data_IF_250328206585
#
_entry.id   IF_250328206585
#
_cell.length_a   1.000
_cell.length_b   1.000
_cell.length_c   1.000
_cell.angle_alpha   90.00
_cell.angle_beta   90.00
_cell.angle_gamma   90.00
#
_symmetry.space_group_name_H-M   'P 1'
#
loop_
_entity.id
_entity.type
_entity.pdbx_description
1 polymer ?
#
# COMPACT_ATOMS: atom_id res chain seq x y z
N UNK A 1 2.75 11.26 -11.17
CA UNK A 1 1.81 10.15 -11.05
C UNK A 1 2.76 9.79 -10.09
N UNK A 2 3.63 8.37 -10.53
CA UNK A 2 4.48 7.68 -10.35
C UNK A 2 4.88 7.99 -8.33
N UNK A 3 5.36 9.08 -8.29
CA UNK A 3 5.77 9.69 -6.89
C UNK A 3 4.88 9.29 -6.08
N UNK A 4 3.47 9.58 -5.81
CA UNK A 4 2.22 9.48 -5.52
C UNK A 4 1.80 7.95 -4.80
N UNK A 5 2.21 6.88 -6.16
CA UNK A 5 1.80 5.71 -5.74
C UNK A 5 3.21 5.13 -4.76
N UNK A 6 4.11 5.52 -4.26
CA UNK A 6 5.58 4.75 -3.92
C UNK A 6 5.55 4.81 -2.49
N UNK A 7 4.65 5.91 -1.77
CA UNK A 7 4.22 6.42 -1.01
C UNK A 7 3.03 5.81 0.10
N UNK A 8 2.22 4.98 -1.05
CA UNK A 8 1.04 4.17 -0.44
C UNK A 8 1.69 2.77 0.15
N UNK A 9 2.66 2.16 -0.17
CA UNK A 9 2.71 0.48 0.47
C UNK A 9 3.47 1.03 1.72
N UNK A 10 3.96 1.90 1.82
CA UNK A 10 5.09 2.20 3.36
C UNK A 10 3.37 2.77 4.06
N UNK A 11 2.72 3.17 3.82
CA UNK A 11 1.33 3.90 4.60
C UNK A 11 0.62 2.74 4.64
N UNK A 12 0.09 1.44 3.74
CA UNK A 12 -0.55 0.54 4.17
C UNK A 12 0.40 -0.26 4.98
N UNK A 13 1.61 -0.71 4.67
CA UNK A 13 2.16 -1.39 5.63
C UNK A 13 2.15 -0.71 7.38
N UNK A 14 2.69 0.24 7.06
CA UNK A 14 2.17 0.68 8.81
C UNK A 14 0.93 0.55 9.07
N UNK A 15 -0.34 0.60 8.29
CA UNK A 15 -1.32 0.76 8.69
C UNK A 15 -2.00 -0.71 8.99
N UNK A 16 -1.32 -1.90 8.48
CA UNK A 16 -1.49 -2.75 8.71
C UNK A 16 -0.70 -3.28 9.82
N UNK A 17 0.44 -2.98 10.23
CA UNK A 17 1.42 -2.97 11.70
C UNK A 17 0.15 -2.49 12.94
N UNK A 18 -0.96 -1.31 12.33
CA UNK A 18 -1.77 -0.69 13.91
C UNK A 18 -2.76 -1.48 13.62
N UNK A 19 -3.13 -2.26 12.36
CA UNK A 19 -4.57 -3.11 12.32
C UNK A 19 -4.02 -4.44 13.25
N UNK A 20 -3.27 -5.45 12.71
CA UNK A 20 -2.62 -6.34 13.08
C UNK A 20 -2.58 -5.69 15.26
N UNK A 21 -1.87 -5.04 15.52
CA UNK A 21 -2.11 -4.56 16.91
C UNK A 21 -3.32 -4.49 17.62
N UNK A 22 -4.02 -3.73 16.84
CA UNK A 22 -4.97 -3.35 17.91
C UNK A 22 -6.43 -4.49 17.47
N UNK A 23 -6.30 -5.19 16.27
CA UNK A 23 -7.33 -6.14 15.83
C UNK A 23 -7.19 -7.96 16.48
N UNK A 24 -5.57 -7.84 16.80
CA UNK A 24 -5.08 -9.05 16.98
C UNK A 24 -5.10 -9.47 18.84
N UNK A 25 -4.97 -7.89 19.51
CA UNK A 25 -4.76 -7.85 20.54
C UNK A 25 -5.88 -7.64 21.20
N UNK A 26 -7.12 -7.26 20.34
CA UNK A 26 -8.55 -7.41 20.90
C UNK A 26 -9.11 -8.90 20.78
N UNK A 27 -8.57 -9.93 19.42
CA UNK A 27 -8.78 -11.26 19.91
C UNK A 27 -8.06 -12.13 20.60
N UNK A 28 -6.76 -12.07 20.96
CA UNK A 28 -6.11 -12.40 22.19
C UNK A 28 -6.87 -12.09 23.69
N UNK A 29 -7.30 -10.85 23.43
CA UNK A 29 -8.08 -10.47 24.68
C UNK A 29 -9.43 -11.02 25.21
N UNK A 30 -10.20 -11.01 23.98
CA UNK A 30 -10.95 -12.06 24.40
C UNK A 30 -11.46 -13.70 24.21
N UNK A 31 -9.96 -14.09 23.52
CA UNK A 31 -9.87 -15.18 23.19
C UNK A 31 -9.86 -15.70 25.23
N UNK A 32 -8.43 -15.11 25.94
CA UNK A 32 -7.69 -15.02 27.28
C UNK A 32 -9.71 -15.19 28.06
N UNK A 33 -9.97 -14.06 27.54
CA UNK A 33 -11.44 -13.98 29.05
C UNK A 33 -12.27 -14.98 28.65
N UNK A 34 -12.52 -15.42 27.44
CA UNK A 34 -13.44 -16.48 27.17
C UNK A 34 -13.03 -18.29 27.78
N UNK A 35 -11.60 -17.86 27.08
CA UNK A 35 -10.90 -19.33 27.87
C UNK A 35 -10.79 -19.32 29.67
N UNK A 36 -10.31 -18.18 30.23
CA UNK A 36 -10.89 -18.41 32.14
C UNK A 36 -12.13 -18.32 32.17
N UNK A 37 -12.97 -17.56 31.71
CA UNK A 37 -14.35 -17.94 32.25
C UNK A 37 -14.89 -19.60 32.07
N UNK A 38 -14.57 -19.64 31.61
CA UNK A 38 -14.97 -21.63 31.44
C UNK A 38 -13.86 -22.52 32.72
N UNK A 39 -13.22 -22.09 32.88
CA UNK A 39 -12.47 -22.84 34.28
C UNK A 39 -13.05 -22.53 35.50
N UNK A 40 -13.85 -21.64 35.63
CA UNK A 40 -14.52 -21.15 37.08
C UNK A 40 -15.98 -21.76 37.34
N UNK A 41 -16.20 -23.32 35.93
CA UNK A 41 -17.22 -23.86 36.57
C UNK A 41 -17.29 -25.20 37.40
N UNK A 42 -17.45 -24.79 39.03
CA UNK A 42 -17.21 -26.00 39.80
C UNK A 42 -18.26 -26.99 39.48
N UNK A 43 -17.94 -28.43 39.26
CA UNK A 43 -18.39 -29.41 39.40
C UNK A 43 -19.26 -29.69 39.97
N UNK A 44 -20.69 -29.05 40.03
CA UNK A 44 -21.96 -29.43 40.57
C UNK A 44 -22.42 -30.90 40.63
N UNK A 45 -22.54 -31.58 41.85
CA UNK A 45 -22.79 -33.03 42.12
C UNK A 45 -24.28 -33.50 40.59
N UNK A 46 -24.18 -34.82 40.87
CA UNK A 46 -25.27 -35.50 39.75
C UNK A 46 -26.02 -35.56 40.64
N UNK A 47 -27.22 -34.53 40.17
CA UNK A 47 -28.61 -34.63 39.94
C UNK A 47 -29.21 -35.18 39.09
N UNK A 48 -30.28 -35.66 38.94
CA UNK A 48 -30.95 -37.39 38.27
C UNK A 48 -32.23 -36.07 37.67
N UNK A 49 -31.96 -35.25 36.84
CA UNK A 49 -33.07 -34.72 35.81
C UNK A 49 -33.30 -35.30 34.61
N UNK A 50 -34.30 -35.40 33.87
CA UNK A 50 -34.02 -35.84 32.73
C UNK A 50 -33.80 -35.50 31.53
N UNK A 51 -33.27 -36.73 30.68
CA UNK A 51 -31.88 -36.08 29.56
C UNK A 51 -32.90 -35.36 27.97
N UNK A 52 -33.44 -33.94 28.59
CA UNK A 52 -33.44 -33.18 27.84
C UNK A 52 -31.99 -33.80 26.75
N UNK A 53 -32.24 -33.92 25.08
CA UNK A 53 -31.11 -34.42 24.20
C UNK A 53 -30.83 -32.99 23.76
N UNK A 54 -29.48 -32.63 24.30
CA UNK A 54 -29.03 -30.93 24.18
C UNK A 54 -28.43 -31.83 22.48
N UNK A 55 -29.65 -30.90 21.87
CA UNK A 55 -29.05 -31.00 20.29
C UNK A 55 -27.70 -30.46 20.11
N UNK A 56 -26.63 -29.70 20.95
CA UNK A 56 -25.63 -29.40 21.17
C UNK A 56 -24.21 -30.50 21.75
N UNK A 57 -23.86 -30.89 20.64
CA UNK A 57 -22.18 -31.57 21.37
C UNK A 57 -21.44 -30.66 21.33
N UNK A 58 -21.29 -29.81 22.72
CA UNK A 58 -20.27 -29.19 23.54
C UNK A 58 -18.63 -29.81 23.55
N UNK A 59 -18.78 -30.72 23.33
CA UNK A 59 -17.33 -31.75 23.35
C UNK A 59 -16.74 -31.21 22.19
N UNK A 60 -17.30 -31.43 20.82
CA UNK A 60 -17.37 -30.95 19.81
C UNK A 60 -17.00 -29.90 19.31
N UNK A 61 -18.07 -28.73 19.89
CA UNK A 61 -17.58 -27.52 19.54
C UNK A 61 -16.06 -26.93 20.06
N UNK A 62 -15.96 -27.72 21.31
CA UNK A 62 -14.45 -26.70 21.92
C UNK A 62 -13.26 -27.66 21.59
N UNK A 63 -13.37 -28.70 20.84
CA UNK A 63 -12.31 -28.92 20.33
C UNK A 63 -11.98 -28.91 18.46
N UNK A 64 -13.10 -27.88 18.35
CA UNK A 64 -13.14 -26.79 17.14
C UNK A 64 -12.53 -25.57 17.17
N UNK A 65 -12.83 -25.24 18.96
CA UNK A 65 -12.13 -23.90 19.20
C UNK A 65 -11.05 -23.96 19.41
N UNK A 66 -10.37 -25.37 20.35
CA UNK A 66 -8.85 -25.66 20.23
C UNK A 66 -8.15 -25.53 18.94
N UNK A 67 -8.87 -26.24 18.10
CA UNK A 67 -8.18 -26.11 16.79
C UNK A 67 -8.20 -24.86 16.14
N UNK A 68 -9.20 -23.85 16.13
CA UNK A 68 -9.07 -22.08 15.67
C UNK A 68 -7.90 -21.56 16.84
N UNK A 69 -8.23 -21.71 17.64
CA UNK A 69 -6.80 -21.20 18.32
C UNK A 69 -5.47 -20.87 18.08
N UNK A 70 -5.41 -22.43 17.46
CA UNK A 70 -4.11 -22.83 17.10
C UNK A 70 -3.45 -22.23 16.03
N UNK A 71 -4.59 -22.06 14.99
CA UNK A 71 -4.48 -21.57 13.66
C UNK A 71 -4.37 -20.15 13.79
N UNK A 72 -4.98 -19.84 14.82
CA UNK A 72 -5.04 -17.67 14.99
C UNK A 72 -3.29 -17.79 15.22
N UNK A 73 -2.89 -18.71 16.69
CA UNK A 73 -1.82 -18.24 17.00
C UNK A 73 -0.60 -18.63 16.56
N UNK A 74 -0.86 -19.77 15.28
CA UNK A 74 0.12 -19.72 14.02
C UNK A 74 0.15 -18.29 12.99
N UNK A 75 -0.97 -18.19 12.29
CA UNK A 75 -1.16 -16.84 11.53
C UNK A 75 -0.72 -15.80 12.39
N UNK A 76 -0.95 -15.38 13.22
CA UNK A 76 0.07 -14.50 14.42
C UNK A 76 1.73 -14.07 14.09
N UNK A 77 1.86 -15.41 14.28
CA UNK A 77 3.14 -15.43 14.61
C UNK A 77 3.83 -15.21 13.31
N UNK A 78 3.57 -15.57 12.29
CA UNK A 78 3.75 -15.41 10.90
C UNK A 78 3.44 -14.27 10.25
N UNK A 79 2.64 -13.86 10.76
CA UNK A 79 1.99 -12.31 10.14
C UNK A 79 2.94 -11.64 10.67
N UNK A 80 3.30 -11.81 11.84
CA UNK A 80 4.03 -10.25 12.94
C UNK A 80 5.81 -10.92 12.55
N UNK A 81 6.35 -12.00 12.05
CA UNK A 81 7.72 -11.99 11.85
C UNK A 81 7.72 -11.24 10.19
N UNK A 82 6.87 -12.23 9.15
CA UNK A 82 6.97 -11.48 7.93
C UNK A 82 6.67 -9.74 7.92
N UNK A 83 6.00 -9.25 8.77
CA UNK A 83 5.70 -7.46 8.99
C UNK A 83 7.40 -7.06 9.20
N UNK A 84 7.73 -7.90 10.40
CA UNK A 84 9.01 -7.51 10.91
C UNK A 84 10.27 -7.18 9.99
N UNK A 85 9.90 -8.47 9.09
CA UNK A 85 10.74 -8.73 7.46
C UNK A 85 10.56 -7.39 6.71
N UNK A 86 9.41 -6.77 6.04
CA UNK A 86 9.07 -5.99 5.77
C UNK A 86 9.83 -4.30 5.83
N UNK A 87 9.11 -4.62 7.33
CA UNK A 87 9.61 -3.13 8.52
C UNK A 87 11.34 -3.08 8.25
N UNK A 88 11.94 -4.03 8.55
CA UNK A 88 13.37 -4.00 8.23
C UNK A 88 14.20 -3.59 7.27
N UNK A 89 13.21 -4.35 6.19
CA UNK A 89 13.86 -4.07 4.65
C UNK A 89 13.23 -2.92 4.32
N UNK A 90 12.43 -1.85 4.56
CA UNK A 90 11.87 -0.25 4.45
C UNK A 90 13.02 0.24 5.50
N UNK A 91 13.41 -0.33 6.36
CA UNK A 91 13.97 0.97 7.37
C UNK A 91 15.45 1.11 6.64
N UNK A 92 15.84 -0.21 6.00
CA UNK A 92 17.43 -0.28 5.37
C UNK A 92 16.92 0.45 4.37
N UNK A 93 16.04 0.57 3.32
CA UNK A 93 15.65 1.38 1.93
C UNK A 93 16.14 2.58 2.59
N UNK A 94 14.90 3.15 3.46
CA UNK A 94 15.72 4.53 3.71
C UNK A 94 16.60 5.18 4.41
N UNK A 95 17.45 4.44 5.00
CA UNK A 95 18.73 4.63 5.74
C UNK A 95 19.61 4.89 4.57
N UNK A 96 19.45 4.09 3.29
CA UNK A 96 20.30 4.31 2.11
C UNK A 96 19.54 5.56 1.56
N UNK A 97 18.20 6.12 1.68
CA UNK A 97 17.67 7.18 0.87
C UNK A 97 18.40 8.51 1.81
N UNK A 98 18.62 8.37 3.00
CA UNK A 98 18.84 9.75 3.83
C UNK A 98 20.17 9.94 2.69
N UNK A 99 21.22 8.59 2.99
CA UNK A 99 22.66 9.11 2.30
C UNK A 99 23.03 9.97 0.86
N UNK A 100 22.10 9.05 0.37
CA UNK A 100 22.44 9.74 -1.38
C UNK A 100 21.47 10.66 -1.28
N UNK A 101 20.38 10.98 -1.18
CA UNK A 101 19.24 11.96 -1.46
C UNK A 101 19.22 13.74 -1.42
N UNK A 102 20.47 13.22 -1.16
CA UNK A 102 21.00 15.15 -1.28
C UNK A 102 21.75 15.61 -2.22
N UNK A 103 22.34 14.37 -2.85
CA UNK A 103 23.49 14.57 -3.98
C UNK A 103 22.51 14.17 -5.24
N UNK A 104 21.23 13.22 -5.03
CA UNK A 104 20.47 12.90 -6.14
C UNK A 104 19.18 14.11 -6.32
N UNK A 105 18.82 14.53 -5.03
CA UNK A 105 17.60 15.47 -5.23
C UNK A 105 18.59 17.28 -6.08
N UNK A 106 19.63 17.36 -5.31
CA UNK A 106 20.10 18.28 -6.02
C UNK A 106 21.02 17.99 -7.75
N UNK A 107 21.24 17.24 -8.07
CA UNK A 107 21.09 16.72 -9.44
C UNK A 107 19.93 16.89 -10.06
N UNK A 108 18.88 16.28 -9.63
CA UNK A 108 17.46 16.54 -10.40
C UNK A 108 17.37 17.71 -10.29
N UNK A 109 17.08 18.72 -9.48
CA UNK A 109 17.08 19.99 -9.52
C UNK A 109 17.67 20.67 -10.30
N UNK A 110 19.12 20.71 -9.97
CA UNK A 110 19.33 21.29 -11.37
C UNK A 110 19.59 20.72 -12.99
N UNK A 111 19.11 19.88 -13.11
CA UNK A 111 18.75 18.97 -14.39
C UNK A 111 17.41 19.97 -14.97
N UNK A 112 16.39 19.93 -13.47
CA UNK A 112 15.01 20.84 -13.87
C UNK A 112 15.19 22.28 -13.95
N UNK A 113 15.80 22.63 -13.20
CA UNK A 113 16.60 24.02 -13.60
C UNK A 113 16.90 24.46 -14.77
N UNK A 114 17.95 23.60 -15.83
CA UNK A 114 18.28 23.63 -16.65
C UNK A 114 17.13 23.72 -17.91
N UNK A 115 16.80 22.89 -17.77
CA UNK A 115 14.83 22.65 -18.30
C UNK A 115 14.00 23.46 -18.43
N UNK A 116 13.78 24.24 -17.29
CA UNK A 116 13.06 25.05 -17.25
C UNK A 116 14.10 26.39 -17.78
N UNK A 117 14.83 26.53 -17.75
CA UNK A 117 15.86 27.63 -18.84
C UNK A 117 15.85 27.50 -20.14
N UNK A 118 15.64 26.45 -20.97
CA UNK A 118 15.92 25.65 -21.84
C UNK A 118 13.92 26.38 -22.15
N UNK A 119 12.84 25.63 -21.54
CA UNK A 119 11.90 26.04 -22.21
C UNK A 119 11.49 27.99 -22.05
N UNK A 120 11.99 28.52 -21.43
CA UNK A 120 12.18 30.24 -21.69
C UNK A 120 12.92 30.47 -23.10
N UNK A 121 13.95 29.91 -23.06
CA UNK A 121 14.76 30.47 -24.44
C UNK A 121 13.95 29.44 -25.76
N UNK A 122 13.01 29.03 -25.56
CA UNK A 122 12.13 28.55 -26.68
C UNK A 122 10.94 29.29 -26.50
N UNK A 123 10.68 29.38 -25.36
CA UNK A 123 9.12 30.44 -25.98
C UNK A 123 10.19 32.27 -26.48
N UNK A 124 10.78 32.36 -26.40
CA UNK A 124 11.50 33.19 -26.63
C UNK A 124 12.01 33.27 -28.29
N UNK A 125 12.25 32.27 -28.82
CA UNK A 125 12.75 32.01 -30.42
C UNK A 125 11.08 32.12 -30.72
N UNK A 126 10.54 30.90 -29.95
CA UNK A 126 8.74 31.28 -30.81
C UNK A 126 8.20 32.27 -30.96
N UNK A 127 8.97 33.57 -30.39
CA UNK A 127 8.18 35.07 -30.28
C UNK A 127 8.96 35.26 -31.51
N UNK A 128 10.51 35.14 -32.02
CA UNK A 128 10.88 36.10 -33.05
C UNK A 128 10.54 35.66 -34.13
N UNK A 129 10.34 33.79 -34.19
CA UNK A 129 9.64 33.31 -35.45
C UNK A 129 8.42 33.86 -35.95
N UNK A 130 7.64 34.28 -34.57
CA UNK A 130 6.39 34.94 -34.99
C UNK A 130 6.17 36.55 -35.45
N UNK A 131 7.25 36.73 -34.52
CA UNK A 131 7.52 38.26 -35.30
C UNK A 131 7.73 38.44 -36.58
N UNK A 132 8.92 38.05 -37.25
CA UNK A 132 9.46 37.57 -38.14
C UNK A 132 8.33 37.49 -39.51
N UNK A 133 6.95 36.34 -38.65
CA UNK A 133 6.46 35.58 -39.75
C UNK A 133 4.90 36.82 -39.84
N UNK A 134 5.17 37.88 -39.15
CA UNK A 134 3.78 38.76 -39.10
C UNK A 134 3.94 39.97 -40.39
N UNK A 135 3.46 40.02 -41.15
CA UNK A 135 3.46 40.58 -42.78
C UNK A 135 3.68 41.98 -42.14
N UNK A 136 2.51 42.52 -41.40
CA UNK A 136 2.62 44.08 -40.68
C UNK A 136 4.08 44.39 -40.43
N UNK A 137 4.93 43.35 -39.69
CA UNK A 137 6.10 44.13 -39.41
C UNK A 137 7.50 43.96 -40.19
N UNK A 138 7.18 42.35 -41.15
CA UNK A 138 8.39 42.57 -42.02
C UNK A 138 8.70 43.50 -43.29
N UNK A 139 7.29 44.03 -43.84
CA UNK A 139 7.10 44.54 -45.01
C UNK A 139 8.15 46.11 -44.78
N UNK A 140 8.47 46.31 -43.39
CA UNK A 140 9.00 48.07 -43.13
C UNK A 140 10.68 47.81 -43.59
N UNK A 141 11.55 46.95 -43.27
CA UNK A 141 12.76 47.02 -43.09
C UNK A 141 13.50 45.97 -44.23
N UNK A 142 13.14 45.21 -44.34
CA UNK A 142 14.07 43.86 -45.58
C UNK A 142 13.78 43.58 -46.70
N UNK A 143 14.50 43.28 -47.44
CA UNK A 143 14.39 42.87 -48.76
C UNK A 143 13.63 41.38 -48.56
N UNK A 144 12.78 41.03 -49.44
CA UNK A 144 12.30 39.76 -49.67
C UNK A 144 13.08 38.22 -49.75
N UNK A 145 13.78 38.49 -49.83
CA UNK A 145 15.37 37.44 -50.01
C UNK A 145 15.84 37.33 -49.09
N UNK A 146 15.80 38.65 -48.13
CA UNK A 146 16.75 38.68 -46.51
C UNK A 146 15.78 38.31 -45.37
N UNK A 147 14.64 38.84 -45.71
CA UNK A 147 13.18 37.91 -44.81
C UNK A 147 13.09 36.77 -44.91
N UNK A 148 13.30 36.39 -46.26
CA UNK A 148 13.25 34.41 -46.36
C UNK A 148 14.81 33.68 -44.95
N UNK A 149 15.68 34.54 -45.96
CA UNK A 149 17.04 34.16 -44.97
C UNK A 149 16.83 33.95 -43.37
N UNK A 150 16.22 35.55 -42.87
CA UNK A 150 16.48 35.92 -41.27
C UNK A 150 15.61 34.57 -40.74
N UNK A 151 14.03 34.36 -41.37
CA UNK A 151 13.06 33.92 -40.93
C UNK A 151 13.51 32.07 -40.72
N UNK A 152 14.32 31.66 -42.15
CA UNK A 152 15.04 30.20 -41.76
C UNK A 152 16.25 30.25 -40.95
N UNK A 153 16.92 31.35 -40.31
CA UNK A 153 17.91 31.04 -39.31
C UNK A 153 16.97 30.89 -38.03
N UNK A 154 15.92 32.13 -37.94
CA UNK A 154 15.00 31.92 -36.26
C UNK A 154 14.21 30.90 -36.76
N UNK A 155 13.78 29.73 -37.75
CA UNK A 155 13.32 28.31 -37.52
C UNK A 155 14.77 27.62 -36.70
N UNK A 156 15.32 27.54 -37.64
CA UNK A 156 17.28 26.67 -37.05
C UNK A 156 17.29 27.02 -36.04
N UNK A 157 16.90 28.25 -35.32
CA UNK A 157 17.26 28.42 -34.00
C UNK A 157 16.05 27.74 -33.31
N UNK A 158 14.89 28.53 -33.69
CA UNK A 158 13.68 28.01 -32.43
C UNK A 158 14.07 25.87 -32.68
N UNK A 159 14.09 25.19 -33.86
CA UNK A 159 14.65 23.60 -33.68
C UNK A 159 15.63 23.18 -32.64
N UNK A 160 16.69 23.97 -32.79
CA UNK A 160 18.00 23.85 -31.73
C UNK A 160 17.31 24.27 -30.53
N UNK A 161 16.45 24.76 -29.80
CA UNK A 161 16.60 25.32 -28.79
C UNK A 161 14.91 24.07 -28.15
N UNK A 162 14.29 23.80 -28.84
CA UNK A 162 13.43 22.50 -28.94
C UNK A 162 13.75 21.35 -28.34
N UNK A 163 15.06 20.77 -29.35
CA UNK A 163 15.98 19.93 -28.66
C UNK A 163 16.71 19.87 -27.57
N UNK A 164 17.19 21.21 -27.09
CA UNK A 164 17.62 21.79 -26.15
C UNK A 164 16.81 20.94 -25.02
N UNK A 165 15.78 22.03 -25.02
CA UNK A 165 14.55 21.67 -24.13
C UNK A 165 14.19 20.10 -23.91
N UNK A 166 14.08 19.15 -25.04
CA UNK A 166 14.02 18.13 -24.48
C UNK A 166 15.12 17.06 -24.45
N UNK A 167 16.15 17.39 -24.52
CA UNK A 167 17.39 16.57 -23.88
C UNK A 167 17.64 16.93 -22.37
N UNK A 168 17.08 18.20 -22.04
CA UNK A 168 17.14 18.52 -20.63
C UNK A 168 16.30 18.06 -20.08
N UNK A 169 14.58 17.82 -20.75
CA UNK A 169 13.83 17.29 -20.16
C UNK A 169 13.94 15.78 -19.61
N UNK A 170 14.32 14.97 -20.60
CA UNK A 170 14.72 13.90 -20.96
C UNK A 170 15.94 12.81 -19.48
N UNK A 171 16.76 14.32 -19.57
CA UNK A 171 17.84 14.44 -17.89
C UNK A 171 17.25 14.54 -16.66
N UNK A 172 16.38 15.28 -17.00
CA UNK A 172 15.60 15.85 -15.70
C UNK A 172 14.97 14.00 -15.21
N UNK A 173 14.13 13.55 -16.76
CA UNK A 173 12.93 12.48 -16.02
C UNK A 173 14.03 11.19 -15.59
N UNK A 174 15.15 11.37 -16.04
CA UNK A 174 16.33 9.62 -15.99
C UNK A 174 17.06 10.13 -14.49
N UNK A 175 17.16 11.79 -14.08
CA UNK A 175 17.52 11.40 -12.66
C UNK A 175 16.18 11.74 -11.40
N UNK A 176 15.17 11.21 -11.96
CA UNK A 176 14.29 12.04 -10.85
C UNK A 176 14.68 10.57 -9.45
N UNK A 177 14.63 11.24 -8.17
CA UNK A 177 14.76 10.39 -7.17
C UNK A 177 13.87 9.18 -6.59
N UNK A 178 14.47 8.35 -6.77
CA UNK A 178 13.98 7.49 -6.18
C UNK A 178 13.69 6.85 -4.87
N UNK A 179 12.68 6.84 -4.47
CA UNK A 179 12.17 7.13 -2.80
C UNK A 179 11.60 5.28 -2.21
N UNK A 180 12.00 5.38 -0.90
CA UNK A 180 11.92 4.16 -0.03
C UNK A 180 11.61 2.27 -1.48
N UNK A 181 10.70 1.73 -1.40
CA UNK A 181 10.99 0.25 -1.87
C UNK A 181 11.84 -0.03 -3.38
N UNK A 182 11.11 1.27 -3.95
CA UNK A 182 11.67 1.05 -5.22
C UNK A 182 13.42 1.66 -5.52
N UNK A 183 14.00 2.22 -4.58
CA UNK A 183 15.77 1.84 -4.54
C UNK A 183 16.34 0.45 -4.18
N UNK A 184 15.48 -0.48 -3.46
CA UNK A 184 15.70 -1.66 -3.55
C UNK A 184 15.79 -2.23 -4.92
N UNK A 185 17.00 -3.29 -4.73
CA UNK A 185 16.91 -4.04 -5.79
C UNK A 185 15.93 -5.10 -5.94
N UNK A 186 15.64 -5.45 -7.52
CA UNK A 186 14.85 -5.92 -7.89
C UNK A 186 13.82 -7.42 -7.05
N UNK A 187 15.17 -8.50 -6.45
CA UNK A 187 15.46 -9.12 -5.62
C UNK A 187 14.59 -8.60 -4.19
N UNK A 188 15.20 -8.00 -3.74
CA UNK A 188 14.57 -6.93 -2.23
C UNK A 188 13.23 -6.44 -2.42
N UNK A 189 12.98 -5.71 -3.75
CA UNK A 189 11.36 -5.58 -3.79
C UNK A 189 10.62 -6.41 -3.92
N UNK A 190 10.76 -7.42 -5.03
CA UNK A 190 10.21 -8.74 -4.87
C UNK A 190 9.85 -9.42 -3.77
N UNK A 191 10.55 -9.85 -3.04
CA UNK A 191 11.14 -9.96 -1.61
C UNK A 191 9.91 -9.54 -0.36
N UNK A 192 10.01 -8.45 -0.35
CA UNK A 192 9.33 -7.15 0.89
C UNK A 192 7.53 -7.48 0.43
N UNK A 193 7.19 -7.09 -0.91
CA UNK A 193 6.02 -7.34 -1.71
C UNK A 193 5.45 -9.09 -1.37
N UNK A 194 6.41 -10.22 -1.51
CA UNK A 194 5.80 -11.81 -1.61
C UNK A 194 5.30 -11.54 0.46
N UNK A 195 6.28 -11.12 0.97
CA UNK A 195 6.30 -10.74 2.25
C UNK A 195 4.99 -10.53 3.16
N UNK A 196 4.95 -9.35 2.29
CA UNK A 196 4.35 -8.31 3.05
C UNK A 196 2.73 -9.12 2.27
N UNK A 197 2.18 -9.44 1.05
CA UNK A 197 1.14 -10.17 0.76
C UNK A 197 0.59 -11.68 1.84
N UNK A 198 2.00 -12.37 1.78
CA UNK A 198 1.73 -13.44 2.70
C UNK A 198 1.03 -13.20 4.40
N UNK A 199 1.92 -11.94 4.53
CA UNK A 199 1.32 -11.57 5.86
C UNK A 199 0.08 -10.92 5.95
N UNK A 200 -0.78 -10.39 4.62
CA UNK A 200 -2.11 -10.15 5.05
C UNK A 200 -2.39 -11.26 4.89
N UNK A 201 -2.44 -12.57 3.61
CA UNK A 201 -3.24 -13.17 4.00
C UNK A 201 -3.64 -14.29 4.80
N UNK A 202 -2.32 -14.49 5.56
CA UNK A 202 -1.98 -15.30 6.92
C UNK A 202 -2.74 -14.80 8.10
N UNK A 203 -3.09 -13.10 8.05
CA UNK A 203 -4.12 -12.57 9.47
C UNK A 203 -5.50 -13.06 8.74
N UNK A 204 -5.27 -12.51 7.68
CA UNK A 204 -7.04 -12.99 7.06
C UNK A 204 -7.77 -14.21 7.49
N UNK A 205 -6.69 -15.28 7.09
CA UNK A 205 -6.56 -16.55 7.55
C UNK A 205 -7.18 -16.80 9.24
N UNK A 206 -6.15 -16.03 10.06
CA UNK A 206 -6.26 -16.16 11.50
C UNK A 206 -7.50 -15.42 12.16
N UNK A 207 -7.76 -14.17 11.00
CA UNK A 207 -8.55 -13.17 11.52
C UNK A 207 -10.46 -13.91 11.15
N UNK A 208 -10.25 -15.55 10.17
CA UNK A 208 -11.42 -16.56 9.88
C UNK A 208 -11.68 -16.99 10.68
N UNK A 209 -10.48 -17.63 11.23
CA UNK A 209 -10.36 -18.12 12.63
C UNK A 209 -10.61 -17.98 14.16
N UNK A 210 -10.42 -16.73 14.11
CA UNK A 210 -10.64 -15.95 15.23
C UNK A 210 -12.40 -15.69 15.27
N UNK A 211 -13.01 -15.46 14.25
CA UNK A 211 -14.40 -15.45 14.09
C UNK A 211 -14.96 -16.99 14.61
N UNK A 212 -14.77 -17.50 13.66
CA UNK A 212 -15.34 -19.70 14.09
C UNK A 212 -15.26 -19.40 15.69
N UNK A 213 -14.41 -19.45 16.00
CA UNK A 213 -13.78 -19.50 17.43
C UNK A 213 -14.90 -19.16 18.14
N UNK A 214 -15.08 -17.96 18.10
CA UNK A 214 -15.49 -16.79 18.50
C UNK A 214 -17.07 -17.44 18.60
N UNK A 215 -18.01 -17.91 17.29
CA UNK A 215 -18.73 -18.30 16.99
C UNK A 215 -19.50 -19.48 18.08
N UNK A 216 -18.41 -20.41 17.47
CA UNK A 216 -18.36 -21.86 18.72
C UNK A 216 -18.71 -21.51 19.86
N UNK A 217 -18.17 -21.00 20.77
CA UNK A 217 -17.95 -20.07 21.75
C UNK A 217 -19.37 -19.51 22.20
N UNK A 218 -20.23 -18.69 21.43
CA UNK A 218 -21.33 -18.19 21.53
C UNK A 218 -22.37 -19.31 21.24
N UNK A 219 -22.21 -20.25 20.61
CA UNK A 219 -23.12 -21.49 20.51
C UNK A 219 -23.15 -22.02 21.49
N UNK A 220 -22.01 -22.27 22.27
CA UNK A 220 -22.13 -23.08 23.89
C UNK A 220 -22.61 -22.45 24.90
N UNK A 221 -22.55 -20.91 24.64
CA UNK A 221 -23.28 -20.05 25.89
C UNK A 221 -24.89 -19.87 25.50
N UNK A 222 -25.19 -20.42 24.42
CA UNK A 222 -26.46 -19.88 23.86
C UNK A 222 -27.48 -21.12 23.67
N UNK A 223 -26.74 -22.28 24.26
CA UNK A 223 -26.92 -24.15 24.08
C UNK A 223 -27.30 -24.08 22.62
N UNK A 224 -26.62 -23.81 21.59
CA UNK A 224 -27.02 -23.84 20.24
C UNK A 224 -28.30 -22.70 19.49
N UNK A 225 -28.81 -22.01 20.52
CA UNK A 225 -30.44 -21.11 20.04
C UNK A 225 -29.66 -19.41 19.37
N UNK A 226 -28.33 -19.50 18.67
CA UNK A 226 -27.75 -18.23 17.87
C UNK A 226 -28.82 -17.56 17.10
N UNK A 227 -29.09 -16.05 18.10
CA UNK A 227 -30.26 -15.13 17.35
C UNK A 227 -29.57 -14.84 15.94
N UNK A 228 -30.25 -14.60 15.04
CA UNK A 228 -30.31 -13.94 13.66
C UNK A 228 -29.56 -12.95 13.58
N UNK A 229 -29.35 -12.32 14.66
CA UNK A 229 -29.00 -10.59 14.99
C UNK A 229 -27.46 -10.85 15.43
N UNK A 230 -27.16 -12.03 15.17
CA UNK A 230 -25.74 -11.92 15.77
C UNK A 230 -24.98 -12.71 15.03
N UNK A 231 -25.75 -13.78 13.72
CA UNK A 231 -25.06 -14.06 12.44
C UNK A 231 -24.68 -12.80 11.79
N UNK A 232 -25.84 -11.64 11.81
CA UNK A 232 -25.88 -10.37 10.87
C UNK A 232 -24.47 -9.69 11.29
N UNK A 233 -24.15 -9.93 13.05
CA UNK A 233 -23.21 -9.03 12.84
C UNK A 233 -22.21 -9.21 12.47
N UNK A 234 -22.06 -10.80 12.65
CA UNK A 234 -20.54 -11.74 12.47
C UNK A 234 -20.15 -11.48 10.78
N UNK A 235 -21.15 -11.36 9.68
CA UNK A 235 -21.53 -10.80 8.40
C UNK A 235 -20.99 -9.90 7.97
N UNK A 236 -21.52 -9.00 8.76
CA UNK A 236 -21.03 -7.62 8.60
C UNK A 236 -19.46 -6.83 8.88
N UNK A 237 -18.82 -7.52 9.90
CA UNK A 237 -17.72 -7.72 10.91
C UNK A 237 -16.66 -8.04 9.28
N UNK A 238 -17.46 -9.19 8.94
CA UNK A 238 -16.65 -10.28 8.10
C UNK A 238 -16.53 -9.24 6.74
N UNK A 239 -17.54 -8.75 6.30
CA UNK A 239 -17.52 -8.01 4.83
C UNK A 239 -16.25 -6.80 5.13
N UNK A 240 -16.22 -6.00 6.41
CA UNK A 240 -15.33 -5.20 6.77
C UNK A 240 -14.08 -5.51 6.57
N UNK A 241 -13.92 -6.21 7.11
CA UNK A 241 -13.03 -7.48 7.51
C UNK A 241 -11.84 -7.44 5.94
N UNK A 242 -13.05 -8.58 4.94
CA UNK A 242 -12.72 -9.11 3.74
C UNK A 242 -12.03 -7.89 2.96
N UNK A 243 -13.04 -6.65 2.97
CA UNK A 243 -12.54 -5.40 2.54
C UNK A 243 -11.36 -4.70 2.33
N UNK A 244 -11.14 -4.74 3.79
CA UNK A 244 -9.99 -4.36 4.37
C UNK A 244 -8.63 -4.98 3.63
N UNK A 245 -8.92 -6.27 4.10
CA UNK A 245 -7.90 -7.16 3.61
C UNK A 245 -7.87 -7.00 1.81
N UNK A 246 -8.38 -6.96 1.28
CA UNK A 246 -9.07 -7.20 0.08
C UNK A 246 -8.16 -5.80 -0.88
N UNK A 247 -8.40 -4.46 -0.22
CA UNK A 247 -7.46 -3.66 -0.63
C UNK A 247 -5.69 -3.32 0.02
N UNK A 248 -5.48 -3.76 1.30
CA UNK A 248 -4.05 -4.23 1.28
C UNK A 248 -3.10 -5.11 0.28
N UNK A 249 -3.96 -6.28 -0.17
CA UNK A 249 -3.72 -7.67 -1.26
C UNK A 249 -3.35 -6.43 -2.30
N UNK A 250 -4.59 -5.78 -2.74
CA UNK A 250 -4.53 -4.74 -4.02
C UNK A 250 -3.19 -3.84 -3.98
N UNK A 251 -2.68 -3.37 -2.44
CA UNK A 251 -2.07 -2.17 -2.85
C UNK A 251 -0.32 -3.62 -2.92
N UNK A 252 -0.31 -4.39 -2.48
CA UNK A 252 0.85 -5.43 -2.63
C UNK A 252 0.73 -6.09 -3.66
N UNK A 253 -0.45 -6.05 -4.79
CA UNK A 253 -0.02 -6.46 -6.25
C UNK A 253 0.06 -5.53 -6.92
N UNK A 254 0.01 -4.08 -6.71
CA UNK A 254 -0.34 -2.68 -7.70
C UNK A 254 0.91 -1.99 -7.26
N UNK A 255 1.56 -2.04 -6.96
CA UNK A 255 3.15 -1.34 -6.58
C UNK A 255 4.19 -2.07 -7.50
N UNK A 256 4.15 -1.16 -8.68
CA UNK A 256 5.37 -2.01 -9.24
C UNK A 256 6.86 -0.83 -9.43
#
# INVERSE_FOLDING_TARGET
MANTFRHIFLKAAEAFCWLIGTVSGMFLLVLALTLFASTSSTPSSPSCAPTASSTCDENHLHRLIATCVRYVVCAMVITALLMVFVRKVADGAAKDHERVAASEDAAYKAAYDAAEVANVAVGRAERAVKDLNDPRRVNLALGVLEADQVLAKARKELDERVQEYRCATDKAKRLVPKEGIARLPKRWRIAARLAFFSAVCAHYIGSGCAGFAFYYSLEIQTKCTTSILTIFLFVLAGVVSTTIHGLLLWVSLTQN
#
